data_IF_229111115503
#
_entry.id   IF_229111115503
#
_cell.length_a   1.000
_cell.length_b   1.000
_cell.length_c   1.000
_cell.angle_alpha   90.00
_cell.angle_beta   90.00
_cell.angle_gamma   90.00
#
_symmetry.space_group_name_H-M   'P 1'
#
loop_
_entity.id
_entity.type
_entity.pdbx_description
1 polymer ?
#
# COMPACT_ATOMS: atom_id res chain seq x y z
N UNK A 1 30.78 -22.98 11.75
CA UNK A 1 30.03 -20.99 10.64
C UNK A 1 28.80 -21.79 10.19
N UNK A 2 27.59 -21.39 10.30
CA UNK A 2 26.37 -21.56 9.91
C UNK A 2 26.30 -21.26 8.89
N UNK A 3 25.86 -21.99 7.99
CA UNK A 3 25.73 -21.73 6.48
C UNK A 3 24.31 -21.25 6.43
N UNK A 4 24.04 -19.89 7.08
CA UNK A 4 22.75 -19.44 6.68
C UNK A 4 22.15 -18.89 5.31
N UNK A 5 21.41 -19.43 4.92
CA UNK A 5 21.08 -18.49 3.33
C UNK A 5 20.48 -17.07 4.04
N UNK A 6 21.20 -16.14 2.49
CA UNK A 6 21.19 -14.73 2.95
C UNK A 6 18.99 -14.16 2.93
N UNK A 7 19.70 -13.30 3.61
CA UNK A 7 17.66 -12.63 3.48
C UNK A 7 17.27 -12.46 2.49
N UNK A 8 16.43 -12.66 2.01
CA UNK A 8 15.84 -11.83 0.82
C UNK A 8 15.28 -10.88 1.12
N UNK A 9 15.16 -9.93 0.26
CA UNK A 9 14.38 -8.67 0.11
C UNK A 9 12.77 -9.03 -0.82
N UNK A 10 11.49 -8.62 -0.08
CA UNK A 10 10.61 -9.00 -1.02
C UNK A 10 9.69 -8.07 -1.80
N UNK A 11 9.07 -8.19 -2.65
CA UNK A 11 8.35 -6.98 -3.27
C UNK A 11 6.80 -7.10 -2.80
N UNK A 12 5.99 -6.38 -2.84
CA UNK A 12 4.34 -6.78 -2.89
C UNK A 12 3.92 -6.49 -4.23
N UNK A 13 3.13 -7.38 -4.65
CA UNK A 13 2.29 -7.12 -5.92
C UNK A 13 0.96 -7.01 -5.64
N UNK A 14 -0.18 -5.96 -6.19
CA UNK A 14 -1.10 -6.17 -5.92
C UNK A 14 -1.70 -5.99 -7.47
N UNK A 15 -2.82 -6.85 -7.77
CA UNK A 15 -3.48 -7.45 -8.95
C UNK A 15 -4.72 -6.24 -8.57
N UNK A 16 -4.96 -5.62 -9.75
CA UNK A 16 -6.04 -4.63 -10.01
C UNK A 16 -6.29 -3.92 -11.10
N UNK A 17 -7.45 -3.02 -11.01
CA UNK A 17 -8.46 -2.71 -12.35
C UNK A 17 -7.49 -1.54 -12.85
N UNK A 18 -7.11 -0.59 -11.35
CA UNK A 18 -6.23 0.42 -12.34
C UNK A 18 -5.17 0.89 -11.17
N UNK A 19 -3.83 0.64 -11.85
CA UNK A 19 -2.66 0.59 -11.26
C UNK A 19 -2.52 1.88 -10.62
N UNK A 20 -2.62 2.98 -11.24
CA UNK A 20 -2.06 4.32 -11.40
C UNK A 20 -2.61 4.73 -10.03
N UNK A 21 -4.24 4.87 -9.75
CA UNK A 21 -4.57 5.22 -8.96
C UNK A 21 -4.84 4.31 -7.44
N UNK A 22 -4.73 3.00 -7.64
CA UNK A 22 -4.03 2.26 -6.66
C UNK A 22 -2.70 2.61 -5.90
N UNK A 23 -1.70 2.75 -6.96
CA UNK A 23 -0.61 3.74 -6.22
C UNK A 23 -0.69 4.87 -5.56
N UNK A 24 -1.34 6.09 -5.99
CA UNK A 24 -1.30 7.23 -5.65
C UNK A 24 -1.81 7.12 -4.24
N UNK A 25 -2.91 6.02 -3.81
CA UNK A 25 -3.54 5.38 -2.67
C UNK A 25 -2.65 4.84 -1.48
N UNK A 26 -2.03 3.84 -2.15
CA UNK A 26 -0.95 3.63 -1.26
C UNK A 26 -0.08 4.43 -1.23
N UNK A 27 0.68 4.87 -1.59
CA UNK A 27 1.95 5.96 -1.65
C UNK A 27 1.15 7.01 -0.53
N UNK A 28 0.12 7.37 -0.19
CA UNK A 28 -0.22 8.16 0.86
C UNK A 28 -0.09 7.27 1.99
N UNK A 29 -0.79 5.85 2.00
CA UNK A 29 -1.60 5.04 3.00
C UNK A 29 0.16 4.72 3.78
N UNK A 30 1.04 4.44 3.14
CA UNK A 30 2.47 3.91 3.93
C UNK A 30 3.73 5.39 3.90
N UNK A 31 3.22 6.80 3.22
CA UNK A 31 4.35 7.66 3.38
C UNK A 31 5.06 7.43 2.32
N UNK A 32 5.08 6.22 1.10
CA UNK A 32 5.28 6.02 0.18
C UNK A 32 5.75 7.39 -1.39
N UNK A 33 6.43 7.13 -2.03
CA UNK A 33 5.92 7.86 -3.64
C UNK A 33 5.95 7.12 -4.54
N UNK A 34 4.92 7.55 -5.38
CA UNK A 34 5.15 6.79 -6.75
C UNK A 34 6.60 6.87 -7.29
N UNK A 35 6.50 5.46 -7.63
CA UNK A 35 7.99 5.93 -8.53
C UNK A 35 8.66 6.31 -9.21
N UNK A 36 9.41 7.11 -9.28
CA UNK A 36 9.77 8.30 -9.87
C UNK A 36 10.64 7.72 -11.56
N UNK A 37 9.78 8.28 -12.45
CA UNK A 37 10.54 8.37 -13.68
C UNK A 37 12.32 7.65 -14.20
N UNK A 38 12.43 6.75 -14.79
CA UNK A 38 13.78 6.61 -15.63
C UNK A 38 14.70 7.67 -15.60
N UNK A 39 15.84 7.05 -14.91
CA UNK A 39 17.14 8.86 -15.58
C UNK A 39 16.90 8.99 -16.54
N UNK A 40 16.94 10.52 -16.88
CA UNK A 40 16.74 10.82 -18.66
C UNK A 40 15.49 11.12 -18.87
N UNK A 41 14.41 11.16 -18.31
CA UNK A 41 12.71 11.34 -18.14
C UNK A 41 12.46 12.15 -17.17
N UNK A 42 11.80 13.24 -17.44
CA UNK A 42 11.10 14.42 -16.45
C UNK A 42 9.86 13.73 -15.71
N UNK A 43 9.10 12.80 -16.91
CA UNK A 43 7.98 12.22 -16.84
C UNK A 43 7.73 10.85 -17.49
N UNK A 44 6.80 10.22 -16.84
CA UNK A 44 6.49 8.66 -17.29
C UNK A 44 6.36 8.67 -18.28
N UNK A 45 4.96 9.97 -18.58
CA UNK A 45 4.84 9.77 -20.33
C UNK A 45 5.73 10.24 -20.85
N UNK A 46 6.97 11.09 -21.03
CA UNK A 46 8.03 10.98 -21.87
C UNK A 46 9.04 10.33 -21.95
N UNK A 47 9.21 9.18 -20.84
CA UNK A 47 9.28 7.69 -20.75
C UNK A 47 9.25 6.98 -22.23
N UNK A 48 7.50 6.95 -21.98
CA UNK A 48 6.46 5.54 -22.65
C UNK A 48 6.35 5.97 -23.84
N UNK A 49 6.78 7.14 -24.18
CA UNK A 49 6.79 7.96 -25.33
C UNK A 49 7.86 7.81 -26.55
N UNK A 50 8.81 7.67 -25.62
CA UNK A 50 10.02 7.63 -25.95
C UNK A 50 10.39 6.04 -26.29
N UNK A 51 9.60 4.96 -25.92
CA UNK A 51 9.33 3.97 -25.95
C UNK A 51 8.73 3.32 -26.88
N UNK A 52 7.87 4.08 -27.10
CA UNK A 52 6.76 3.90 -28.13
C UNK A 52 5.07 2.92 -27.79
N UNK A 53 5.36 2.90 -26.03
CA UNK A 53 3.65 2.71 -25.91
C UNK A 53 2.77 3.42 -26.14
N UNK A 54 1.47 2.83 -26.52
CA UNK A 54 0.71 3.66 -26.64
C UNK A 54 -0.32 3.71 -25.81
N UNK A 55 -1.32 4.62 -25.50
CA UNK A 55 -1.68 5.22 -24.83
C UNK A 55 -2.68 4.38 -23.80
N UNK A 56 -3.21 3.47 -24.51
CA UNK A 56 -4.40 3.05 -23.93
C UNK A 56 -3.43 1.24 -22.97
N UNK A 57 -2.01 1.53 -23.70
CA UNK A 57 -1.43 -0.08 -22.26
C UNK A 57 -0.57 1.24 -21.41
N UNK A 58 -0.82 2.89 -21.39
CA UNK A 58 -0.03 3.29 -20.07
C UNK A 58 -0.44 3.09 -18.59
N UNK A 59 -1.36 2.84 -18.42
CA UNK A 59 -1.71 2.15 -16.80
C UNK A 59 -1.76 0.56 -16.79
N UNK A 60 -1.12 -0.02 -17.25
CA UNK A 60 -1.50 -1.47 -17.17
C UNK A 60 -0.23 -1.97 -15.80
N UNK A 61 0.82 -0.88 -15.70
CA UNK A 61 1.61 -1.05 -14.61
C UNK A 61 1.61 0.27 -13.78
N UNK A 62 2.11 0.30 -12.33
CA UNK A 62 2.61 1.54 -11.72
C UNK A 62 3.18 0.61 -10.32
N UNK A 63 3.69 1.47 -9.31
CA UNK A 63 4.86 0.95 -8.14
C UNK A 63 4.67 2.10 -7.56
N UNK A 64 4.70 1.75 -6.23
CA UNK A 64 5.39 2.83 -5.04
C UNK A 64 6.66 2.19 -3.92
N UNK A 65 7.37 3.28 -3.64
CA UNK A 65 8.98 3.10 -3.21
C UNK A 65 9.06 3.93 -1.99
N UNK A 66 9.67 3.56 -0.80
CA UNK A 66 9.58 4.40 0.06
C UNK A 66 10.47 5.45 -0.79
N UNK A 67 10.35 6.71 0.13
CA UNK A 67 11.11 7.98 0.32
C UNK A 67 13.09 8.20 0.32
N UNK A 68 13.41 8.80 -0.43
CA UNK A 68 14.91 8.55 -0.30
C UNK A 68 15.56 8.62 1.43
N UNK A 69 16.23 8.08 1.49
CA UNK A 69 16.81 7.77 3.01
C UNK A 69 15.98 6.80 3.80
N UNK A 70 14.62 6.43 3.44
CA UNK A 70 13.67 5.37 3.99
C UNK A 70 14.17 3.96 3.67
N UNK A 71 13.47 3.13 4.32
CA UNK A 71 13.56 1.51 3.79
C UNK A 71 12.05 0.99 4.01
N UNK A 72 11.72 0.32 2.92
CA UNK A 72 10.51 -0.46 3.23
C UNK A 72 10.53 -1.71 1.89
N UNK A 73 9.54 -2.57 1.89
CA UNK A 73 9.17 -3.27 0.38
C UNK A 73 8.70 -2.02 -0.57
N UNK A 74 9.13 -2.56 -1.58
CA UNK A 74 8.36 -1.70 -3.09
C UNK A 74 7.14 -2.78 -3.32
N UNK A 75 5.72 -1.93 -2.94
CA UNK A 75 4.49 -2.52 -3.71
C UNK A 75 4.60 -1.58 -5.55
N UNK A 76 4.19 -2.94 -6.02
CA UNK A 76 4.17 -3.03 -7.56
C UNK A 76 2.46 -3.15 -7.48
N UNK A 77 1.85 -2.77 -8.70
CA UNK A 77 1.14 -2.77 -9.16
C UNK A 77 0.63 -3.40 -10.39
N UNK A 78 -0.24 -4.16 -11.02
CA UNK A 78 -0.72 -4.67 -12.25
C UNK A 78 -1.90 -5.30 -12.47
N UNK A 79 -1.98 -4.25 -14.06
CA UNK A 79 -3.46 -4.45 -14.36
C UNK A 79 -4.05 -5.86 -14.51
N UNK A 80 -5.14 -6.54 -14.08
CA UNK A 80 -5.58 -7.83 -14.33
C UNK A 80 -7.35 -7.73 -14.88
N UNK A 81 -7.80 -8.53 -15.55
CA UNK A 81 -9.14 -8.79 -15.98
C UNK A 81 -10.06 -9.22 -14.74
N UNK A 82 -9.45 -9.69 -14.14
CA UNK A 82 -10.17 -10.19 -12.68
C UNK A 82 -10.90 -9.21 -11.79
N UNK A 83 -11.72 -9.36 -11.08
CA UNK A 83 -12.25 -8.74 -10.00
C UNK A 83 -11.69 -9.35 -8.58
N UNK A 84 -11.92 -8.46 -7.88
CA UNK A 84 -11.51 -9.53 -6.42
C UNK A 84 -12.89 -9.65 -5.76
N UNK A 85 -13.03 -10.81 -5.58
CA UNK A 85 -13.95 -11.96 -5.15
C UNK A 85 -13.88 -12.58 -3.67
N UNK A 86 -13.07 -13.04 -3.60
CA UNK A 86 -12.43 -13.80 -2.25
C UNK A 86 -12.08 -12.70 -1.09
N UNK A 87 -11.92 -13.01 0.25
CA UNK A 87 -11.19 -12.91 1.30
C UNK A 87 -9.62 -12.38 1.03
N UNK A 88 -9.16 -11.59 1.30
CA UNK A 88 -7.68 -11.78 1.35
C UNK A 88 -7.61 -13.19 2.44
N UNK A 89 -6.16 -13.63 1.54
CA UNK A 89 -5.58 -14.41 2.94
C UNK A 89 -4.02 -14.01 3.19
N UNK A 90 -3.29 -12.89 2.50
CA UNK A 90 -2.68 -12.01 3.66
C UNK A 90 -3.34 -11.01 3.09
N UNK A 91 -3.30 -10.06 4.26
CA UNK A 91 -3.21 -8.58 4.45
C UNK A 91 -1.97 -8.07 4.79
N UNK A 92 -1.65 -6.54 4.54
CA UNK A 92 -0.49 -5.37 4.88
C UNK A 92 -1.62 -5.20 6.65
N UNK A 93 -0.49 -5.04 7.55
CA UNK A 93 -0.59 -4.14 8.93
C UNK A 93 0.34 -2.87 8.20
N UNK A 94 -0.41 -2.12 8.77
CA UNK A 94 -0.15 -0.62 8.96
C UNK A 94 0.53 0.08 10.00
N UNK A 95 1.51 0.47 10.60
CA UNK A 95 2.03 0.97 11.76
C UNK A 95 1.59 2.25 12.37
N UNK A 96 0.25 2.54 12.52
CA UNK A 96 -0.25 3.59 12.04
C UNK A 96 0.05 4.52 13.21
N UNK A 97 0.19 3.72 14.67
CA UNK A 97 0.10 4.52 15.84
C UNK A 97 1.13 4.08 16.56
N UNK A 98 2.94 3.85 16.05
CA UNK A 98 4.07 3.48 16.83
C UNK A 98 3.83 4.13 18.28
N UNK A 99 4.14 3.70 19.56
CA UNK A 99 4.42 3.98 21.08
C UNK A 99 2.95 4.44 21.35
N UNK A 100 1.82 4.38 21.03
CA UNK A 100 0.63 4.58 21.74
C UNK A 100 -0.02 3.81 22.19
N UNK A 101 -0.79 3.54 23.11
CA UNK A 101 -1.64 2.33 23.62
C UNK A 101 -3.52 2.83 24.05
N UNK A 102 -4.09 2.38 24.67
CA UNK A 102 -5.21 2.69 24.80
C UNK A 102 -6.24 3.44 23.90
N UNK A 103 -6.67 4.21 24.67
CA UNK A 103 -7.64 5.29 23.93
C UNK A 103 -6.60 6.12 23.28
N UNK A 104 -5.41 6.40 23.47
CA UNK A 104 -4.62 7.55 22.59
C UNK A 104 -3.94 6.86 21.01
N UNK A 105 -3.90 5.46 21.02
CA UNK A 105 -3.57 4.77 20.15
C UNK A 105 -4.83 4.64 19.33
N UNK A 106 -6.36 4.25 19.61
CA UNK A 106 -7.07 4.03 18.68
C UNK A 106 -7.88 5.33 18.28
N UNK A 107 -7.42 6.73 19.10
CA UNK A 107 -7.78 7.71 18.46
C UNK A 107 -7.05 8.05 17.05
N UNK A 108 -5.66 7.64 17.48
CA UNK A 108 -4.81 8.06 16.46
C UNK A 108 -5.17 7.06 14.93
N UNK A 109 -5.68 5.95 15.17
CA UNK A 109 -5.71 5.35 14.42
C UNK A 109 -7.18 5.52 13.69
N UNK A 110 -8.27 6.03 14.27
CA UNK A 110 -9.44 6.70 13.60
C UNK A 110 -8.93 7.84 12.78
N UNK A 111 -7.65 8.64 13.32
CA UNK A 111 -7.55 9.91 12.61
C UNK A 111 -6.66 9.59 11.16
N UNK A 112 -5.84 8.44 10.78
CA UNK A 112 -5.47 7.90 9.83
C UNK A 112 -6.60 7.03 9.25
N UNK A 113 -7.17 6.67 9.62
CA UNK A 113 -8.53 5.51 9.16
C UNK A 113 -9.40 6.72 8.18
N UNK A 114 -9.64 8.26 9.13
CA UNK A 114 -10.48 9.43 8.15
C UNK A 114 -9.62 9.89 6.71
N UNK A 115 -8.31 10.22 7.19
CA UNK A 115 -7.53 10.49 6.01
C UNK A 115 -7.61 9.82 4.97
N UNK A 116 -7.75 7.76 4.96
CA UNK A 116 -7.66 7.19 4.01
C UNK A 116 -9.01 6.89 3.42
N UNK A 117 -9.77 7.32 4.15
CA UNK A 117 -11.56 6.76 3.62
C UNK A 117 -11.62 8.20 2.63
N UNK A 118 -11.43 9.26 2.92
CA UNK A 118 -11.19 10.27 2.47
C UNK A 118 -10.59 10.55 0.72
N UNK A 119 -9.92 8.96 0.95
CA UNK A 119 -8.86 8.49 -0.28
C UNK A 119 -9.82 7.54 -1.10
N UNK A 120 -10.65 6.93 -0.41
CA UNK A 120 -11.52 5.81 -1.31
C UNK A 120 -11.45 4.57 0.04
N UNK A 121 -10.91 4.31 0.52
CA UNK A 121 -10.64 3.40 1.66
C UNK A 121 -11.92 3.16 2.15
N UNK A 122 -12.40 2.00 3.05
CA UNK A 122 -12.98 1.95 4.00
C UNK A 122 -13.33 0.84 4.91
N UNK A 123 -14.03 1.68 5.85
CA UNK A 123 -13.26 0.35 7.48
C UNK A 123 -14.33 -0.50 7.36
N UNK A 124 -14.04 -1.57 7.71
CA UNK A 124 -14.74 -2.70 7.84
C UNK A 124 -15.12 -3.08 8.73
N UNK A 125 -13.95 -2.86 10.30
CA UNK A 125 -14.13 -3.68 11.53
C UNK A 125 -13.09 -2.42 12.57
N UNK A 126 -13.52 -2.38 13.92
CA UNK A 126 -12.57 -1.92 14.66
C UNK A 126 -12.65 -2.73 15.84
N UNK A 127 -11.53 -3.44 15.98
CA UNK A 127 -11.16 -4.16 17.55
C UNK A 127 -10.97 -3.20 18.64
N UNK A 128 -11.71 -3.10 19.73
CA UNK A 128 -10.85 -2.58 21.05
C UNK A 128 -9.54 -3.07 21.76
N UNK A 129 -8.76 -2.23 21.83
CA UNK A 129 -7.95 -3.00 22.98
C UNK A 129 -8.07 -3.70 23.86
N UNK A 130 -7.43 -4.88 24.19
CA UNK A 130 -7.87 -6.39 24.98
C UNK A 130 -6.50 -7.10 25.31
N UNK A 131 -5.59 -5.97 25.92
CA UNK A 131 -4.41 -6.46 26.56
C UNK A 131 -4.08 -7.48 27.27
N UNK A 132 -2.79 -8.89 27.41
CA UNK A 132 -2.00 -8.31 26.80
C UNK A 132 -1.90 -8.68 24.96
N UNK A 133 -3.10 -9.29 24.80
CA UNK A 133 -3.62 -10.30 23.19
C UNK A 133 -3.54 -9.03 22.21
N UNK A 134 -4.27 -8.24 22.36
CA UNK A 134 -4.70 -7.29 21.44
C UNK A 134 -4.59 -5.80 21.58
N UNK A 135 -3.72 -4.68 20.71
CA UNK A 135 -3.22 -3.91 20.84
C UNK A 135 -4.64 -2.82 20.46
N UNK A 136 -5.59 -3.15 19.90
CA UNK A 136 -6.38 -2.80 19.33
C UNK A 136 -6.13 -2.29 17.97
N UNK A 137 -7.05 -2.40 16.87
CA UNK A 137 -6.75 -1.93 15.42
C UNK A 137 -7.99 -1.80 14.35
N UNK A 138 -8.11 -1.55 13.74
CA UNK A 138 -9.02 -0.96 12.70
C UNK A 138 -8.71 -2.11 11.43
N UNK A 139 -9.45 -2.74 10.72
CA UNK A 139 -9.72 -3.27 9.22
C UNK A 139 -10.28 -2.54 8.21
N UNK A 140 -9.48 -2.54 7.52
CA UNK A 140 -9.96 -1.25 6.28
C UNK A 140 -10.04 -2.04 4.90
N UNK A 141 -10.66 -1.78 4.06
CA UNK A 141 -10.25 -2.12 2.45
C UNK A 141 -9.81 -0.85 1.65
N UNK A 142 -9.07 -1.08 0.71
CA UNK A 142 -8.84 -0.12 0.13
C UNK A 142 -9.50 -0.04 -1.40
N UNK A 143 -9.52 1.18 -2.29
CA UNK A 143 -10.47 1.23 -2.99
C UNK A 143 -10.51 0.18 -4.11
N UNK A 144 -10.22 -0.87 -3.98
CA UNK A 144 -10.61 -2.06 -4.88
C UNK A 144 -10.71 -3.08 -4.06
N UNK A 145 -11.06 -2.63 -2.87
CA UNK A 145 -11.48 -3.55 -1.85
C UNK A 145 -10.55 -4.88 -1.42
N UNK A 146 -8.83 -4.33 -1.28
CA UNK A 146 -8.36 -5.20 -0.63
C UNK A 146 -8.26 -5.03 0.48
N UNK A 147 -8.43 -5.95 1.76
CA UNK A 147 -8.26 -5.78 3.11
C UNK A 147 -6.34 -4.95 3.48
N UNK A 148 -6.80 -4.40 4.58
CA UNK A 148 -5.58 -4.03 5.24
C UNK A 148 -6.03 -3.49 6.81
N UNK A 149 -4.90 -3.17 7.57
CA UNK A 149 -5.58 -3.30 8.69
C UNK A 149 -4.63 -1.89 9.17
N UNK A 150 -5.03 -1.01 10.05
CA UNK A 150 -4.56 0.24 10.53
C UNK A 150 -4.30 -0.18 12.24
N UNK A 151 -2.85 -0.47 12.86
CA UNK A 151 -2.18 -1.08 13.73
C UNK A 151 -1.30 -0.07 14.58
#
# INVERSE_FOLDING_TARGET
>A
MSDKAPVRTVQITFDCADPAALAEFWAVALGYQVQPPPPGFDTWDAALDAWGVPPDLRNERSAVVPVDGQDGPRLFFQRVPEDKVAKNRVHLDLRAAPGLEGEQRMLRLEEVCAELTALGARQLDRFEPHPPTDAGHLVMADPEGNEFCLD
#
